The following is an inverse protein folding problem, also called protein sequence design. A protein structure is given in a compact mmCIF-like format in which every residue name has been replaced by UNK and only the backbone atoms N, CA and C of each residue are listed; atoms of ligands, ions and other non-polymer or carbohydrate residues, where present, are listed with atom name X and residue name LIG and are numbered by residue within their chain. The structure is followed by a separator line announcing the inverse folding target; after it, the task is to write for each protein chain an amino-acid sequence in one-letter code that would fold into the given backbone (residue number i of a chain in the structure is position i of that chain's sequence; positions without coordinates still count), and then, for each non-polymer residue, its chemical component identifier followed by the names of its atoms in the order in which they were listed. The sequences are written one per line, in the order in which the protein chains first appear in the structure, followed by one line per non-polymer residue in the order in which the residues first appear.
data_IF_504532856124
#
_entry.id   IF_504532856124
#
_cell.length_a   1.000
_cell.length_b   1.000
_cell.length_c   1.000
_cell.angle_alpha   90.00
_cell.angle_beta   90.00
_cell.angle_gamma   90.00
#
_symmetry.space_group_name_H-M   'P 1'
#
loop_
_entity.id
_entity.type
_entity.pdbx_description
1 polymer ?
#
# COMPACT_ATOMS: atom_id res chain seq x y z
N UNK A 1 4.83 -15.68 -12.52
CA UNK A 1 5.67 -16.93 -11.67
C UNK A 1 4.62 -17.12 -10.30
N UNK A 2 4.80 -18.64 -10.32
CA UNK A 2 3.74 -19.17 -9.31
C UNK A 2 4.38 -19.12 -7.73
N UNK A 3 3.67 -17.66 -7.03
CA UNK A 3 3.70 -17.66 -5.56
C UNK A 3 3.28 -19.01 -5.06
N UNK A 4 4.57 -19.57 -4.22
CA UNK A 4 3.93 -20.83 -3.58
C UNK A 4 3.91 -20.85 -2.17
N UNK A 5 2.18 -21.25 -2.08
CA UNK A 5 1.00 -20.77 -1.24
C UNK A 5 2.15 -21.57 0.22
N UNK A 6 2.68 -21.12 1.33
CA UNK A 6 3.28 -21.36 2.20
C UNK A 6 1.85 -21.87 2.90
N UNK A 7 1.30 -22.71 4.18
CA UNK A 7 0.35 -23.13 4.59
C UNK A 7 0.82 -22.23 6.26
N UNK A 8 -0.08 -22.01 6.80
CA UNK A 8 0.78 -20.98 8.08
C UNK A 8 1.10 -22.30 9.03
N UNK A 9 1.71 -21.91 9.83
CA UNK A 9 2.65 -23.22 10.54
C UNK A 9 2.38 -22.53 12.24
N UNK A 10 2.25 -23.05 13.15
CA UNK A 10 2.37 -22.40 14.24
C UNK A 10 3.97 -22.30 14.75
N UNK A 11 4.55 -21.28 14.10
CA UNK A 11 6.18 -20.80 14.68
C UNK A 11 6.14 -19.84 16.17
N UNK A 12 7.99 -20.56 16.10
CA UNK A 12 8.11 -19.33 17.51
C UNK A 12 8.50 -17.76 16.64
N UNK A 13 8.32 -17.80 15.76
CA UNK A 13 8.94 -16.12 14.99
C UNK A 13 7.64 -15.59 14.19
N UNK A 14 7.86 -14.65 14.04
CA UNK A 14 6.98 -13.64 13.09
C UNK A 14 7.20 -13.85 11.76
N UNK A 15 7.01 -14.21 10.38
CA UNK A 15 6.84 -14.65 9.56
C UNK A 15 6.21 -13.88 8.36
N UNK A 16 6.59 -12.63 7.72
CA UNK A 16 5.84 -11.99 7.18
C UNK A 16 6.36 -11.17 5.71
N UNK A 17 6.03 -11.49 4.54
CA UNK A 17 6.45 -10.59 3.11
C UNK A 17 5.49 -9.26 3.38
N UNK A 18 6.65 -8.57 3.15
CA UNK A 18 6.46 -6.72 3.11
C UNK A 18 5.96 -6.72 1.60
N UNK A 19 4.98 -5.95 1.52
CA UNK A 19 4.59 -5.34 -0.11
C UNK A 19 4.94 -3.88 0.28
N UNK A 20 5.39 -3.18 0.12
CA UNK A 20 6.15 -1.40 0.21
C UNK A 20 5.70 -1.30 -1.22
N UNK A 21 4.24 0.15 -1.20
CA UNK A 21 4.02 0.58 -2.41
C UNK A 21 4.48 2.20 -2.03
N UNK A 22 5.43 2.69 -2.90
CA UNK A 22 6.78 3.65 -3.09
C UNK A 22 5.60 4.47 -3.79
N UNK A 23 5.21 5.71 -3.64
CA UNK A 23 4.31 6.29 -4.36
C UNK A 23 5.19 7.67 -4.59
N UNK A 24 4.71 8.11 -6.32
CA UNK A 24 5.46 9.51 -6.85
C UNK A 24 4.57 10.18 -7.59
N UNK A 25 4.66 11.45 -8.05
CA UNK A 25 4.37 12.04 -8.84
C UNK A 25 5.00 12.56 -9.94
N UNK A 26 5.03 11.89 -11.16
CA UNK A 26 6.25 12.14 -12.12
C UNK A 26 5.66 13.29 -13.28
N UNK A 27 4.35 13.70 -13.12
CA UNK A 27 4.07 14.31 -13.66
C UNK A 27 3.48 13.75 -15.38
N UNK A 28 1.95 13.87 -15.98
CA UNK A 28 1.34 13.69 -16.96
C UNK A 28 2.30 13.47 -18.49
N UNK A 29 2.69 14.65 -18.47
CA UNK A 29 3.69 14.88 -19.73
C UNK A 29 5.07 14.21 -20.30
N UNK A 30 4.97 13.55 -19.07
CA UNK A 30 6.47 12.42 -19.02
C UNK A 30 6.57 10.85 -19.29
N UNK A 31 5.03 10.65 -19.16
CA UNK A 31 4.54 9.05 -19.04
C UNK A 31 5.17 8.31 -20.07
N UNK A 32 5.13 9.05 -21.09
CA UNK A 32 5.57 8.59 -22.39
C UNK A 32 7.05 8.28 -22.30
N UNK A 33 7.66 9.52 -21.85
CA UNK A 33 9.04 9.38 -22.16
C UNK A 33 9.89 7.91 -21.31
N UNK A 34 9.25 8.34 -20.09
CA UNK A 34 9.22 7.07 -19.02
C UNK A 34 8.60 5.84 -19.10
N UNK A 35 8.02 5.36 -20.35
CA UNK A 35 7.76 4.01 -20.58
C UNK A 35 8.60 3.91 -21.80
N UNK A 36 9.13 4.91 -22.11
CA UNK A 36 10.29 4.24 -23.31
C UNK A 36 11.39 4.05 -22.85
N UNK A 37 12.14 5.11 -21.73
CA UNK A 37 13.09 4.66 -21.13
C UNK A 37 13.23 3.30 -20.26
N UNK A 38 12.20 3.33 -19.57
CA UNK A 38 12.41 1.67 -18.37
C UNK A 38 11.97 0.72 -19.11
N UNK A 39 11.11 0.64 -21.25
CA UNK A 39 11.03 -0.41 -21.71
C UNK A 39 9.44 -0.85 -20.96
N UNK A 40 8.94 -0.60 -20.56
CA UNK A 40 8.05 -0.51 -19.55
C UNK A 40 6.88 -1.50 -20.36
N UNK A 41 6.14 -2.65 -20.14
CA UNK A 41 5.29 -3.33 -20.64
C UNK A 41 4.10 -2.90 -20.41
N UNK A 42 2.84 -2.42 -21.79
CA UNK A 42 1.45 -2.27 -21.15
C UNK A 42 0.77 -3.09 -20.40
N UNK A 43 0.18 -2.56 -19.84
CA UNK A 43 -0.69 -3.82 -18.76
C UNK A 43 -2.46 -2.90 -18.78
N UNK A 44 -3.66 -3.99 -18.16
CA UNK A 44 -4.47 -3.28 -18.09
C UNK A 44 -5.37 -4.55 -16.50
N UNK A 45 -6.16 -4.03 -16.08
CA UNK A 45 -6.94 -4.27 -15.02
C UNK A 45 -6.85 -3.93 -13.77
N UNK A 46 -5.41 -2.57 -12.97
CA UNK A 46 -5.45 -2.42 -12.06
C UNK A 46 -6.54 -1.45 -11.68
N UNK A 47 -6.76 -0.32 -12.90
CA UNK A 47 -7.89 0.75 -12.72
C UNK A 47 -9.36 0.33 -14.18
N UNK A 48 -9.36 -0.67 -13.97
CA UNK A 48 -10.39 -1.10 -14.91
C UNK A 48 -10.10 -1.08 -16.37
N UNK A 49 -10.59 -0.20 -17.45
CA UNK A 49 -9.63 0.08 -19.01
C UNK A 49 -8.92 0.71 -18.62
N UNK A 50 -8.50 2.07 -17.69
CA UNK A 50 -7.29 2.74 -17.66
C UNK A 50 -6.20 1.59 -17.83
N UNK A 51 -5.65 1.85 -19.04
CA UNK A 51 -3.84 1.34 -18.70
C UNK A 51 -3.01 1.27 -18.03
N UNK A 52 -1.71 1.05 -17.34
CA UNK A 52 -0.73 1.06 -17.18
C UNK A 52 0.46 0.44 -17.38
N UNK A 53 1.55 0.87 -17.54
CA UNK A 53 2.59 -0.20 -17.54
C UNK A 53 3.68 -0.67 -16.91
N UNK A 54 4.39 -1.49 -16.80
CA UNK A 54 4.98 -2.53 -15.54
C UNK A 54 6.38 -2.94 -16.01
N UNK A 55 7.43 -2.54 -15.49
CA UNK A 55 8.51 -3.38 -15.71
C UNK A 55 9.43 -3.38 -14.16
N UNK A 56 9.79 -4.68 -14.23
CA UNK A 56 10.77 -5.11 -13.34
C UNK A 56 11.73 -3.52 -13.23
N UNK A 57 11.93 -3.50 -11.76
CA UNK A 57 13.46 -3.01 -10.95
C UNK A 57 14.88 -4.21 -10.51
N UNK A 58 15.59 -3.99 -11.93
CA UNK A 58 16.42 -4.98 -11.22
C UNK A 58 17.44 -4.86 -10.45
N UNK A 59 18.19 -6.20 -9.61
CA UNK A 59 19.13 -5.68 -8.39
C UNK A 59 18.86 -5.08 -7.41
N UNK A 60 17.25 -4.67 -6.90
CA UNK A 60 16.64 -4.42 -5.31
C UNK A 60 15.84 -5.24 -5.27
N UNK A 61 15.88 -5.88 -3.69
CA UNK A 61 14.94 -6.41 -2.50
C UNK A 61 14.49 -8.23 -3.56
N UNK A 62 13.58 -8.98 -3.29
CA UNK A 62 13.07 -10.15 -4.02
C UNK A 62 12.69 -10.05 -4.82
N UNK A 63 11.83 -9.00 -4.69
CA UNK A 63 11.15 -8.45 -5.90
C UNK A 63 10.93 -7.36 -6.17
N UNK A 64 11.25 -5.88 -7.24
CA UNK A 64 10.86 -4.63 -7.08
C UNK A 64 10.27 -4.64 -9.01
N UNK A 65 9.14 -3.88 -8.91
CA UNK A 65 8.59 -3.46 -10.22
C UNK A 65 8.02 -1.60 -10.01
N UNK A 66 7.90 -1.42 -10.98
CA UNK A 66 7.55 -0.20 -11.54
C UNK A 66 6.38 -0.55 -12.15
N UNK A 67 5.09 0.52 -11.48
CA UNK A 67 3.84 0.97 -12.18
C UNK A 67 3.71 1.83 -12.40
N UNK A 68 3.66 2.47 -13.40
CA UNK A 68 3.79 4.03 -14.17
C UNK A 68 2.47 4.44 -14.54
N UNK A 69 1.43 4.90 -14.38
CA UNK A 69 -0.41 5.83 -14.59
C UNK A 69 0.02 6.62 -15.84
N UNK A 70 -0.88 6.54 -16.60
CA UNK A 70 -1.04 7.68 -17.76
C UNK A 70 -1.27 9.45 -17.18
N UNK A 71 -2.11 9.39 -16.32
CA UNK A 71 -1.89 10.86 -15.09
C UNK A 71 -0.75 10.65 -14.27
N UNK A 72 0.47 9.91 -14.68
CA UNK A 72 1.59 10.65 -14.36
C UNK A 72 2.13 10.12 -12.59
N UNK A 73 1.25 9.24 -12.28
CA UNK A 73 1.36 8.52 -11.17
C UNK A 73 2.72 7.33 -11.32
N UNK A 74 3.79 7.21 -10.57
CA UNK A 74 4.19 5.62 -10.46
C UNK A 74 4.05 4.95 -9.20
N UNK A 75 3.96 4.09 -9.33
CA UNK A 75 4.21 3.28 -8.08
C UNK A 75 4.90 2.02 -8.13
N UNK A 76 6.28 2.25 -6.79
CA UNK A 76 7.24 1.17 -6.69
C UNK A 76 6.79 0.37 -5.99
N UNK A 77 6.88 -1.02 -6.65
CA UNK A 77 6.03 -2.47 -5.71
C UNK A 77 7.27 -3.06 -5.34
N UNK A 78 8.12 -2.88 -4.20
CA UNK A 78 9.05 -3.50 -3.79
C UNK A 78 8.77 -4.25 -2.67
N UNK A 79 9.29 -5.92 -3.02
CA UNK A 79 8.59 -7.11 -2.01
C UNK A 79 9.87 -7.67 -1.08
N UNK A 80 9.90 -7.99 0.04
CA UNK A 80 10.62 -8.09 1.54
C UNK A 80 9.93 -9.65 1.66
N UNK A 81 10.60 -10.45 1.92
CA UNK A 81 10.56 -11.79 2.99
C UNK A 81 11.29 -11.77 4.19
N UNK A 82 10.40 -11.51 5.22
CA UNK A 82 11.14 -11.74 6.66
C UNK A 82 10.54 -11.86 7.51
N UNK A 83 11.58 -12.96 8.34
CA UNK A 83 11.39 -13.74 9.66
C UNK A 83 11.95 -13.05 10.77
N UNK A 84 11.24 -12.51 11.55
CA UNK A 84 11.20 -11.59 12.63
C UNK A 84 10.92 -12.37 14.13
N UNK A 85 11.60 -11.84 15.28
CA UNK A 85 11.54 -12.13 16.87
C UNK A 85 9.88 -11.80 17.05
N UNK A 86 9.09 -10.79 16.35
CA UNK A 86 8.10 -10.00 17.05
C UNK A 86 7.89 -9.20 16.01
N UNK A 87 7.22 -8.21 16.49
CA UNK A 87 6.45 -6.93 15.66
C UNK A 87 7.20 -6.00 15.86
N UNK A 88 7.76 -5.41 16.95
CA UNK A 88 8.84 -4.92 17.55
C UNK A 88 10.03 -4.73 16.52
N UNK A 89 10.47 -5.91 16.11
CA UNK A 89 11.68 -6.00 15.62
C UNK A 89 11.13 -5.57 13.77
N UNK A 90 9.52 -5.64 13.76
CA UNK A 90 9.01 -5.39 11.93
C UNK A 90 8.96 -3.79 12.03
N UNK A 91 8.83 -3.05 13.04
CA UNK A 91 8.92 -1.54 13.37
C UNK A 91 9.53 -0.97 13.23
N UNK A 92 10.66 -1.84 13.80
CA UNK A 92 11.79 -0.60 13.58
C UNK A 92 12.75 -1.01 12.31
N UNK A 93 12.22 -2.28 11.90
CA UNK A 93 12.98 -2.15 9.96
C UNK A 93 12.05 -1.70 9.36
N UNK A 94 10.75 -1.57 9.32
CA UNK A 94 10.03 -0.24 8.47
C UNK A 94 10.48 0.83 8.78
N UNK A 95 10.48 0.89 10.11
CA UNK A 95 10.85 3.10 10.33
C UNK A 95 12.29 3.04 10.05
N UNK A 96 13.58 2.19 9.50
CA UNK A 96 14.26 2.35 9.14
C UNK A 96 14.62 2.70 7.85
N UNK A 97 14.07 1.88 7.33
CA UNK A 97 14.17 1.30 5.83
C UNK A 97 12.80 2.39 4.61
N UNK A 98 12.16 2.71 5.58
CA UNK A 98 11.12 3.94 5.27
C UNK A 98 11.76 5.25 4.53
N UNK A 99 12.72 6.05 5.39
CA UNK A 99 13.41 7.28 4.66
C UNK A 99 14.45 6.61 3.32
N UNK A 100 15.02 5.55 3.64
CA UNK A 100 16.15 5.18 2.48
C UNK A 100 15.30 4.35 1.33
N UNK A 101 14.31 4.19 1.52
CA UNK A 101 13.22 4.06 0.47
C UNK A 101 12.93 4.86 -0.47
N UNK A 102 12.44 6.05 0.37
CA UNK A 102 11.90 6.96 -0.15
C UNK A 102 13.03 7.91 -1.45
N UNK A 103 14.11 8.02 -0.76
CA UNK A 103 15.42 8.92 -0.84
C UNK A 103 15.71 7.97 -2.26
N UNK A 104 15.82 6.56 -2.08
CA UNK A 104 16.39 5.83 -3.54
C UNK A 104 15.56 5.65 -4.45
N UNK A 105 14.10 5.38 -4.00
CA UNK A 105 12.97 5.69 -5.05
C UNK A 105 12.73 6.56 -6.13
N UNK A 106 12.79 7.99 -5.49
CA UNK A 106 12.80 9.18 -5.72
C UNK A 106 14.39 9.59 -6.64
N UNK A 107 15.76 8.85 -6.14
CA UNK A 107 16.38 8.93 -7.03
C UNK A 107 16.82 8.41 -8.46
N UNK A 108 16.17 7.40 -8.30
CA UNK A 108 15.73 6.03 -9.12
C UNK A 108 15.10 6.79 -10.44
N UNK A 109 13.68 7.38 -10.00
CA UNK A 109 12.92 8.33 -10.83
C UNK A 109 13.31 9.49 -11.64
N UNK A 110 14.02 10.16 -10.64
CA UNK A 110 14.99 11.11 -11.06
C UNK A 110 15.78 11.23 -12.34
N UNK A 111 16.73 9.73 -12.02
CA UNK A 111 17.30 9.44 -13.19
C UNK A 111 16.54 8.96 -14.13
N UNK A 112 15.88 8.26 -14.34
CA UNK A 112 15.14 7.58 -15.61
C UNK A 112 14.31 9.10 -16.06
N UNK A 113 13.85 9.81 -15.40
CA UNK A 113 12.91 11.18 -15.94
C UNK A 113 13.94 12.39 -16.62
N UNK A 114 14.68 12.46 -16.05
CA UNK A 114 15.81 13.75 -16.58
C UNK A 114 15.29 14.70 -15.26
N UNK A 115 14.84 14.62 -14.79
CA UNK A 115 14.24 15.84 -13.45
C UNK A 115 14.22 15.47 -11.85
N UNK A 116 14.59 16.17 -11.44
CA UNK A 116 13.84 15.92 -10.05
C UNK A 116 12.42 15.18 -9.86
N UNK A 117 12.02 14.37 -9.19
CA UNK A 117 11.12 13.57 -8.83
C UNK A 117 11.52 13.01 -7.29
N UNK A 118 10.37 13.77 -6.53
CA UNK A 118 10.09 13.38 -4.65
C UNK A 118 9.23 12.17 -4.73
N UNK A 119 9.89 10.74 -4.28
CA UNK A 119 9.07 10.18 -3.99
C UNK A 119 8.33 10.32 -2.44
N UNK A 120 6.60 10.57 -2.46
CA UNK A 120 5.98 11.02 -1.57
C UNK A 120 5.70 9.91 0.03
N UNK A 121 5.33 9.03 -0.29
CA UNK A 121 5.34 8.12 0.86
C UNK A 121 5.34 6.39 0.54
N UNK A 122 5.25 5.67 2.01
CA UNK A 122 5.55 4.69 1.54
C UNK A 122 4.31 3.65 2.54
N UNK A 123 3.29 2.88 1.75
CA UNK A 123 2.47 2.68 2.47
C UNK A 123 3.01 0.81 2.66
N UNK A 124 2.33 -0.42 3.43
CA UNK A 124 2.69 -1.24 3.08
C UNK A 124 1.72 -2.50 3.35
N UNK A 125 1.56 -3.15 2.71
CA UNK A 125 0.49 -4.73 2.62
C UNK A 125 1.60 -5.46 2.99
N UNK A 126 1.10 -6.31 4.35
CA UNK A 126 2.06 -7.09 4.80
C UNK A 126 1.15 -9.05 4.47
N UNK A 127 1.87 -9.77 4.24
CA UNK A 127 1.39 -11.62 4.06
C UNK A 127 2.02 -11.89 4.78
N UNK A 128 1.42 -12.25 6.22
CA UNK A 128 1.67 -13.58 7.18
C UNK A 128 1.40 -14.23 6.85
N UNK A 129 3.13 -15.22 6.75
CA UNK A 129 2.18 -16.84 6.38
C UNK A 129 3.04 -17.48 7.50
N UNK A 130 3.67 -16.83 8.69
CA UNK A 130 3.50 -17.60 10.11
C UNK A 130 3.78 -16.24 11.26
N UNK A 131 2.94 -17.41 11.72
CA UNK A 131 2.71 -15.66 13.49
C UNK A 131 2.81 -16.83 14.51
N UNK A 132 3.65 -16.13 15.68
CA UNK A 132 3.71 -17.01 17.17
C UNK A 132 2.53 -17.30 18.04
N UNK A 133 1.18 -16.62 17.36
CA UNK A 133 0.31 -16.16 17.93
C UNK A 133 -1.24 -17.26 17.50
N UNK A 134 -2.48 -16.98 18.83
CA UNK A 134 -3.16 -18.16 17.83
C UNK A 134 -4.52 -17.24 18.71
N UNK A 135 -5.83 -17.61 18.01
CA UNK A 135 -6.86 -17.09 18.96
C UNK A 135 -7.10 -15.56 18.82
N UNK A 136 -7.48 -14.94 19.94
CA UNK A 136 -7.43 -13.77 20.45
C UNK A 136 -6.26 -12.74 20.12
N UNK A 137 -5.16 -14.07 20.64
CA UNK A 137 -3.95 -12.82 20.72
C UNK A 137 -3.03 -13.00 19.23
N UNK A 138 -3.53 -13.95 18.38
CA UNK A 138 -3.34 -13.89 16.80
C UNK A 138 -3.62 -12.44 16.48
N UNK A 139 -5.41 -12.74 16.48
CA UNK A 139 -5.95 -11.10 16.00
C UNK A 139 -5.46 -9.71 16.50
N UNK A 140 -4.98 -9.72 17.97
CA UNK A 140 -4.10 -8.20 17.99
C UNK A 140 -2.78 -8.17 17.43
N UNK A 141 -2.17 -9.06 17.38
CA UNK A 141 -1.24 -8.91 16.62
C UNK A 141 -1.12 -8.77 15.07
N UNK A 142 -1.77 -9.34 14.49
CA UNK A 142 -2.06 -8.67 13.43
C UNK A 142 -2.60 -7.20 13.19
N UNK A 143 -3.37 -6.71 14.01
CA UNK A 143 -3.91 -5.32 14.52
C UNK A 143 -2.32 -4.09 14.41
N UNK A 144 -1.35 -5.14 15.01
CA UNK A 144 -0.06 -4.28 15.94
C UNK A 144 0.61 -4.50 14.69
N UNK A 145 0.91 -5.08 13.77
CA UNK A 145 1.81 -5.86 12.27
C UNK A 145 0.87 -4.09 11.39
N UNK A 146 -0.50 -4.18 11.30
CA UNK A 146 -1.69 -3.34 10.40
C UNK A 146 -0.49 -2.00 10.59
N UNK A 147 -0.67 -1.38 12.16
CA UNK A 147 -0.28 -0.19 12.65
C UNK A 147 0.66 -0.51 13.69
N UNK A 148 2.14 -0.83 12.88
CA UNK A 148 3.48 -0.92 13.58
C UNK A 148 4.02 0.26 14.93
N UNK A 149 3.95 1.74 14.11
CA UNK A 149 3.92 2.57 14.64
C UNK A 149 3.87 2.81 15.61
N UNK A 150 2.69 2.35 16.38
CA UNK A 150 2.51 2.16 17.82
C UNK A 150 3.44 1.46 18.83
N UNK A 151 4.59 0.63 18.15
CA UNK A 151 5.77 0.32 19.70
C UNK A 151 6.81 0.82 19.05
N UNK A 152 7.08 2.42 18.00
CA UNK A 152 8.29 2.61 18.34
C UNK A 152 7.58 4.56 18.48
N UNK A 153 8.98 4.88 19.09
CA UNK A 153 8.90 6.30 19.61
C UNK A 153 9.27 7.15 18.22
N UNK A 154 9.52 8.90 17.90
CA UNK A 154 9.55 9.36 16.78
C UNK A 154 11.08 9.10 16.64
N UNK A 155 11.79 8.94 17.84
CA UNK A 155 13.30 8.02 17.58
C UNK A 155 13.57 7.49 17.90
N UNK A 156 13.83 6.16 17.21
CA UNK A 156 14.27 4.92 16.80
C UNK A 156 16.02 5.26 17.17
N UNK A 157 16.09 4.46 18.47
CA UNK A 157 17.46 4.40 19.35
C UNK A 157 17.55 3.00 19.90
N UNK A 158 18.68 2.14 19.65
CA UNK A 158 19.05 1.32 20.21
C UNK A 158 18.77 0.62 21.50
N UNK A 159 18.69 1.96 22.32
CA UNK A 159 18.20 1.81 23.73
C UNK A 159 16.58 1.86 24.30
N UNK A 160 15.99 2.02 23.26
CA UNK A 160 14.47 2.32 23.04
C UNK A 160 13.86 0.69 22.87
N UNK A 161 14.20 -0.56 22.04
CA UNK A 161 14.34 -1.40 21.62
C UNK A 161 13.27 -2.53 23.10
N UNK A 162 14.05 -2.61 23.87
CA UNK A 162 13.57 -3.45 25.20
C UNK A 162 12.25 -2.52 25.88
N UNK A 163 12.05 -1.16 25.42
CA UNK A 163 11.04 -0.63 26.46
C UNK A 163 9.72 -0.83 25.02
N UNK A 164 9.82 -0.74 23.82
CA UNK A 164 9.20 -1.15 22.81
C UNK A 164 8.89 -2.91 23.19
N UNK A 165 9.26 -3.71 23.32
CA UNK A 165 9.22 -4.81 23.21
C UNK A 165 7.87 -5.40 24.68
N UNK A 166 8.28 -4.52 25.55
CA UNK A 166 7.70 -4.54 26.49
C UNK A 166 5.98 -3.73 26.56
N UNK A 167 5.92 -2.90 25.60
CA UNK A 167 4.92 -2.36 24.83
C UNK A 167 4.22 -3.08 24.05
N UNK A 168 4.67 -4.08 23.14
CA UNK A 168 4.25 -4.85 22.35
C UNK A 168 3.45 -5.99 23.53
N UNK A 169 3.92 -6.71 24.18
CA UNK A 169 3.77 -7.87 25.72
C UNK A 169 2.58 -6.98 26.02
N UNK A 170 2.31 -5.84 26.55
CA UNK A 170 1.20 -5.42 27.23
C UNK A 170 0.31 -4.56 26.41
N UNK A 171 0.26 -4.04 24.85
CA UNK A 171 -0.98 -4.53 23.81
C UNK A 171 -1.48 -5.74 23.61
N UNK A 172 -0.32 -6.63 23.48
CA UNK A 172 -0.99 -7.81 23.05
C UNK A 172 -2.05 -8.44 24.40
N UNK A 173 -1.19 -8.63 25.37
CA UNK A 173 -2.45 -8.84 26.30
C UNK A 173 -3.61 -7.50 26.85
N UNK A 174 -3.78 -6.48 26.49
CA UNK A 174 -4.43 -5.51 26.38
C UNK A 174 -5.78 -5.82 25.28
N UNK A 175 -5.09 -6.30 24.23
CA UNK A 175 -6.27 -6.74 22.87
C UNK A 175 -6.29 -5.56 22.02
N UNK A 176 -5.08 -4.39 21.91
CA UNK A 176 -5.56 -3.45 20.77
C UNK A 176 -6.19 -3.32 19.51
N UNK A 177 -7.05 -2.49 19.73
CA UNK A 177 -8.34 -2.48 18.84
C UNK A 177 -8.46 -0.83 18.32
N UNK A 178 -7.72 -0.03 18.19
CA UNK A 178 -8.17 1.35 17.43
C UNK A 178 -9.23 0.94 16.53
N UNK A 179 -10.47 2.20 16.38
CA UNK A 179 -11.69 2.38 15.79
C UNK A 179 -11.62 2.89 14.60
N UNK A 180 -10.30 2.89 14.20
CA UNK A 180 -10.13 3.33 12.57
C UNK A 180 -10.02 2.11 11.88
N UNK A 181 -9.28 0.80 12.60
CA UNK A 181 -9.13 -0.07 12.18
C UNK A 181 -10.45 -0.91 11.88
N UNK A 182 -10.30 -1.74 10.28
CA UNK A 182 -11.51 -2.20 9.68
C UNK A 182 -10.82 -3.61 9.62
N UNK A 183 -11.83 -4.83 10.23
CA UNK A 183 -11.69 -5.88 9.49
C UNK A 183 -12.21 -6.82 8.36
N UNK A 184 -11.43 -7.40 7.27
CA UNK A 184 -12.03 -8.21 6.33
C UNK A 184 -11.46 -9.41 6.35
N UNK A 185 -11.06 -9.88 7.34
CA UNK A 185 -10.92 -11.75 7.82
C UNK A 185 -12.29 -12.12 7.53
N UNK A 186 -12.49 -13.96 7.21
CA UNK A 186 -13.94 -14.26 6.53
C UNK A 186 -12.94 -15.86 7.87
N UNK A 187 -14.43 -15.64 8.73
CA UNK A 187 -13.92 -16.83 9.67
C UNK A 187 -13.99 -18.30 9.14
N UNK A 188 -12.63 -19.02 9.40
CA UNK A 188 -11.90 -20.01 9.21
C UNK A 188 -10.99 -19.90 7.60
N UNK A 189 -11.12 -19.12 6.89
CA UNK A 189 -10.80 -18.98 5.94
C UNK A 189 -9.11 -17.82 6.04
N UNK A 190 -9.69 -16.44 6.77
CA UNK A 190 -8.54 -15.69 6.85
C UNK A 190 -8.64 -14.57 8.47
N UNK A 191 -7.58 -14.03 8.28
CA UNK A 191 -7.60 -13.08 9.67
C UNK A 191 -6.81 -11.66 8.93
N UNK A 192 -7.52 -10.37 8.76
CA UNK A 192 -7.62 -9.74 8.24
C UNK A 192 -7.58 -8.00 8.52
N UNK A 193 -7.16 -6.96 8.50
CA UNK A 193 -7.14 -5.97 9.45
C UNK A 193 -6.83 -4.88 8.28
N UNK A 194 -7.34 -3.71 7.78
CA UNK A 194 -6.64 -2.72 6.96
C UNK A 194 -6.86 -1.46 8.19
N UNK A 195 -5.82 -0.73 7.71
CA UNK A 195 -5.61 1.03 8.63
C UNK A 195 -5.15 2.04 7.58
N UNK A 196 -5.05 2.92 8.19
CA UNK A 196 -4.71 4.40 7.57
C UNK A 196 -2.86 4.05 7.21
N UNK A 197 -2.82 3.11 7.91
CA UNK A 197 -1.04 3.15 8.46
C UNK A 197 -0.23 1.75 7.29
N UNK A 198 -1.41 0.63 7.17
CA UNK A 198 -0.96 -0.50 6.49
C UNK A 198 -2.51 -1.45 6.40
N UNK A 199 -2.11 -2.47 5.42
CA UNK A 199 -2.98 -3.86 5.72
C UNK A 199 -2.19 -4.62 5.90
N UNK A 200 -2.96 -5.82 6.55
CA UNK A 200 -1.88 -7.17 6.70
C UNK A 200 -3.62 -8.29 6.70
N UNK A 201 -3.05 -9.35 6.09
CA UNK A 201 -3.53 -10.48 5.67
C UNK A 201 -2.76 -11.59 6.03
N UNK A 202 -3.49 -12.55 6.78
CA UNK A 202 -3.23 -14.10 7.08
C UNK A 202 -3.98 -14.93 7.17
N UNK A 203 -3.87 -15.69 6.03
CA UNK A 203 -4.27 -16.80 5.45
C UNK A 203 -4.71 -18.38 5.62
N UNK A 204 -5.82 -18.53 6.69
CA UNK A 204 -5.68 -19.80 7.75
C UNK A 204 -5.93 -20.83 6.51
N UNK A 205 -6.63 -20.48 5.55
CA UNK A 205 -7.31 -21.61 4.19
C UNK A 205 -6.38 -20.83 2.89
N UNK A 206 -5.37 -20.53 2.29
CA UNK A 206 -5.01 -20.07 1.12
C UNK A 206 -5.89 -20.45 -0.08
N UNK A 207 -6.43 -21.56 -0.03
CA UNK A 207 -7.17 -22.16 -1.21
C UNK A 207 -8.68 -21.43 -1.00
N UNK A 208 -8.77 -21.01 -0.20
CA UNK A 208 -10.73 -20.08 -0.31
C UNK A 208 -10.06 -18.82 0.21
N UNK A 209 -9.11 -18.39 0.68
CA UNK A 209 -8.55 -16.91 1.16
C UNK A 209 -8.51 -16.18 -0.29
N UNK A 210 -8.58 -15.00 -0.31
CA UNK A 210 -7.77 -14.03 -1.49
C UNK A 210 -6.58 -14.55 -1.92
N UNK A 211 -6.13 -14.50 -3.36
CA UNK A 211 -5.04 -14.22 -3.44
C UNK A 211 -4.08 -13.03 -3.37
N UNK A 212 -2.87 -13.68 -2.65
CA UNK A 212 -1.96 -12.12 -2.41
C UNK A 212 -1.86 -11.36 -3.63
N UNK A 213 -1.78 -11.39 -4.67
CA UNK A 213 -1.50 -10.92 -5.93
C UNK A 213 -3.04 -9.87 -6.40
N UNK A 214 -4.34 -10.74 -5.85
CA UNK A 214 -5.35 -9.62 -5.89
C UNK A 214 -5.35 -8.43 -4.90
N UNK A 215 -4.68 -8.64 -4.17
CA UNK A 215 -4.57 -8.05 -2.71
C UNK A 215 -3.77 -6.95 -3.16
N UNK A 216 -2.73 -7.19 -3.87
CA UNK A 216 -1.21 -6.21 -4.30
C UNK A 216 -1.67 -5.24 -4.87
N UNK A 217 -2.59 -6.23 -6.27
CA UNK A 217 -3.22 -5.47 -7.51
C UNK A 217 -3.63 -4.56 -6.87
N UNK A 218 -5.23 -4.68 -6.23
CA UNK A 218 -5.60 -3.73 -5.47
C UNK A 218 -5.26 -2.18 -4.70
N UNK A 219 -4.27 -2.68 -4.03
CA UNK A 219 -3.66 -1.83 -3.27
C UNK A 219 -2.60 -1.06 -4.38
N UNK A 220 -2.04 -1.17 -5.57
CA UNK A 220 -1.74 -0.55 -6.35
C UNK A 220 -2.18 0.29 -6.97
N UNK A 221 -3.90 0.24 -7.23
CA UNK A 221 -4.71 0.34 -7.64
C UNK A 221 -5.43 2.07 -7.52
N UNK A 222 -5.34 1.19 -5.46
CA UNK A 222 -5.86 2.67 -4.44
C UNK A 222 -4.94 3.64 -4.12
N UNK A 223 -3.89 3.40 -4.16
CA UNK A 223 -2.35 3.53 -3.46
C UNK A 223 -2.37 4.94 -5.07
N UNK A 224 -2.24 4.67 -6.50
CA UNK A 224 -2.59 5.38 -7.24
C UNK A 224 -3.07 6.37 -7.99
N UNK A 225 -4.75 6.32 -7.12
CA UNK A 225 -5.89 6.91 -7.18
C UNK A 225 -5.38 8.17 -5.84
N UNK A 226 -4.57 8.04 -4.87
CA UNK A 226 -4.52 8.42 -3.98
C UNK A 226 -3.66 8.95 -3.63
N UNK A 227 -2.40 8.70 -4.37
CA UNK A 227 -1.09 9.62 -5.17
C UNK A 227 -1.48 10.56 -5.98
N UNK A 228 -2.23 10.66 -7.06
CA UNK A 228 -3.16 11.33 -7.80
C UNK A 228 -4.13 12.59 -7.54
N UNK A 229 -4.79 12.15 -6.14
CA UNK A 229 -5.41 13.20 -5.69
C UNK A 229 -4.89 14.06 -4.69
N UNK A 230 -3.38 13.52 -3.81
CA UNK A 230 -2.94 14.39 -3.22
C UNK A 230 -2.26 15.55 -3.94
N UNK A 231 -1.62 14.90 -4.96
CA UNK A 231 -0.57 15.88 -5.88
C UNK A 231 -1.78 17.30 -6.32
N UNK A 232 -3.13 17.02 -7.00
CA UNK A 232 -3.72 17.78 -7.00
C UNK A 232 -4.07 18.97 -5.57
N UNK A 233 -4.28 18.10 -4.45
CA UNK A 233 -4.07 18.83 -3.54
C UNK A 233 -3.34 19.52 -3.00
N UNK A 234 -2.33 18.96 -3.34
CA UNK A 234 -1.24 20.10 -2.64
C UNK A 234 -0.51 21.12 -3.87
N UNK A 235 -1.00 20.87 -5.23
CA UNK A 235 -1.18 22.15 -5.65
C UNK A 235 -2.07 23.44 -6.20
N UNK A 236 -2.90 22.70 -4.99
CA UNK A 236 -3.59 23.73 -4.72
C UNK A 236 -3.80 24.60 -3.45
N UNK A 237 -3.71 23.85 -2.66
CA UNK A 237 -2.64 24.32 -1.21
C UNK A 237 -1.29 24.91 -1.29
N UNK A 238 -0.85 24.94 -2.35
CA UNK A 238 0.31 26.18 -2.61
C UNK A 238 0.07 27.11 -3.65
N UNK A 239 -1.51 27.33 -4.32
CA UNK A 239 -1.67 28.48 -4.94
C UNK A 239 -1.64 28.32 -6.08
N UNK A 240 -1.56 27.21 -7.10
CA UNK A 240 -0.98 26.99 -8.31
C UNK A 240 -2.50 26.02 -9.14
N UNK A 241 -2.92 26.37 -9.79
CA UNK A 241 -3.40 25.44 -10.63
C UNK A 241 -2.70 23.76 -10.89
N UNK A 242 -3.65 22.92 -11.02
CA UNK A 242 -3.35 21.29 -10.94
C UNK A 242 -3.04 21.16 -12.51
N UNK A 243 -1.71 20.97 -12.86
CA UNK A 243 -1.00 20.32 -14.03
C UNK A 243 -1.42 19.07 -13.98
N UNK A 244 -2.34 19.00 -14.91
CA UNK A 244 -2.89 17.25 -15.03
C UNK A 244 -3.43 17.52 -16.64
N UNK A 245 -3.44 16.08 -16.74
CA UNK A 245 -3.81 15.64 -18.49
C UNK A 245 -5.36 16.04 -18.23
N UNK A 246 -5.57 16.51 -19.75
CA UNK A 246 -7.20 16.56 -19.79
C UNK A 246 -7.90 15.52 -19.83
N UNK A 247 -7.88 14.68 -20.09
CA UNK A 247 -8.27 13.14 -20.00
C UNK A 247 -8.40 12.73 -18.66
N UNK A 248 -7.96 13.36 -17.93
CA UNK A 248 -7.99 12.74 -16.28
C UNK A 248 -7.87 13.63 -15.15
N UNK A 249 -8.71 14.75 -15.79
CA UNK A 249 -9.42 16.18 -14.50
C UNK A 249 -11.18 15.46 -14.16
N UNK A 250 -11.92 15.63 -13.72
CA UNK A 250 -13.20 15.97 -12.43
C UNK A 250 -13.99 14.31 -12.83
N UNK A 251 -13.76 14.20 -14.38
CA UNK A 251 -14.74 12.88 -15.07
C UNK A 251 -14.10 11.65 -14.85
N UNK A 252 -12.70 11.53 -14.87
CA UNK A 252 -11.65 10.56 -14.39
C UNK A 252 -11.81 10.01 -13.01
N UNK A 253 -11.71 10.75 -12.04
CA UNK A 253 -11.70 11.06 -10.48
C UNK A 253 -13.46 10.45 -10.31
N UNK A 254 -14.24 10.55 -10.81
CA UNK A 254 -15.55 9.95 -10.75
C UNK A 254 -15.59 8.71 -11.14
N UNK A 255 -15.25 8.28 -12.61
CA UNK A 255 -15.12 7.03 -12.78
C UNK A 255 -14.07 6.34 -12.01
N UNK A 256 -12.72 6.52 -11.55
CA UNK A 256 -12.17 6.35 -10.22
C UNK A 256 -12.69 5.53 -9.55
N UNK A 257 -13.67 6.63 -8.82
CA UNK A 257 -14.56 6.42 -7.64
C UNK A 257 -15.53 5.52 -7.44
N UNK A 258 -16.23 5.24 -8.68
CA UNK A 258 -17.26 4.14 -9.27
C UNK A 258 -16.04 3.07 -9.06
N UNK A 259 -15.66 2.99 -9.69
CA UNK A 259 -14.82 1.38 -9.78
C UNK A 259 -14.17 0.73 -8.49
N UNK A 260 -13.43 2.08 -7.85
CA UNK A 260 -12.81 1.66 -6.46
C UNK A 260 -13.77 1.12 -5.20
N UNK A 261 -14.75 2.03 -5.43
CA UNK A 261 -15.70 1.98 -4.29
C UNK A 261 -17.10 1.05 -4.18
N UNK A 262 -17.32 0.25 -5.54
CA UNK A 262 -18.85 -0.30 -5.66
C UNK A 262 -18.43 -1.28 -5.80
N UNK A 263 -19.07 -2.74 -5.51
CA UNK A 263 -18.95 -3.73 -5.85
C UNK A 263 -19.03 -4.22 -7.11
N UNK A 264 -18.51 -4.94 -7.89
CA UNK A 264 -18.58 -5.83 -9.07
C UNK A 264 -19.31 -6.72 -9.07
N UNK A 265 -20.45 -7.43 -10.26
CA UNK A 265 -20.81 -8.23 -10.28
C UNK A 265 -20.31 -10.06 -9.94
N UNK A 266 -18.98 -9.63 -10.53
CA UNK A 266 -18.23 -11.12 -10.20
C UNK A 266 -17.20 -10.87 -9.14
N UNK A 267 -17.10 -9.92 -8.13
CA UNK A 267 -16.46 -10.13 -6.77
C UNK A 267 -17.20 -11.25 -5.70
N UNK A 268 -16.16 -11.67 -5.41
CA UNK A 268 -16.27 -12.88 -4.30
C UNK A 268 -16.96 -11.47 -3.14
N UNK A 269 -17.61 -12.28 -1.71
CA UNK A 269 -17.99 -11.46 -0.54
C UNK A 269 -16.82 -11.38 -0.31
N UNK A 270 -15.56 -11.85 0.20
CA UNK A 270 -14.10 -11.80 0.92
C UNK A 270 -13.56 -10.64 -0.17
N UNK A 271 -13.63 -10.42 -1.39
CA UNK A 271 -13.01 -9.53 -2.07
C UNK A 271 -13.66 -8.23 -2.10
N UNK A 272 -14.96 -7.66 -2.10
CA UNK A 272 -15.82 -7.03 -1.51
C UNK A 272 -15.46 -6.38 -0.04
N UNK A 273 -15.25 -7.44 0.87
CA UNK A 273 -14.73 -6.61 2.19
C UNK A 273 -13.44 -5.95 2.51
N UNK A 274 -13.04 -6.92 1.58
CA UNK A 274 -11.42 -6.26 1.13
C UNK A 274 -11.27 -4.81 0.82
N UNK A 275 -11.88 -4.68 -0.02
CA UNK A 275 -12.14 -3.76 -0.76
C UNK A 275 -12.19 -2.33 -0.15
N UNK A 276 -13.79 -2.43 0.76
CA UNK A 276 -14.26 -1.92 1.52
C UNK A 276 -13.29 -1.59 2.67
N UNK A 277 -13.12 -2.17 3.21
CA UNK A 277 -11.93 -2.18 4.54
C UNK A 277 -10.89 -1.16 4.16
N UNK A 278 -9.98 -1.42 2.82
CA UNK A 278 -8.50 -0.80 2.08
C UNK A 278 -9.47 0.83 1.69
N UNK A 279 -10.32 0.50 0.94
CA UNK A 279 -10.82 1.97 0.50
C UNK A 279 -11.43 2.92 2.10
N UNK A 280 -11.61 2.40 2.38
CA UNK A 280 -12.47 3.28 3.79
C UNK A 280 -11.51 3.82 4.91
N UNK A 281 -10.54 2.63 4.88
CA UNK A 281 -9.31 2.99 5.99
C UNK A 281 -8.10 3.90 5.71
N UNK A 282 -8.42 3.98 3.68
CA UNK A 282 -6.81 4.40 3.42
C UNK A 282 -6.87 6.09 3.06
N UNK A 283 -8.36 6.58 3.87
CA UNK A 283 -8.21 8.48 4.41
C UNK A 283 -8.96 8.78 2.05
N UNK A 284 -8.80 7.73 1.32
CA UNK A 284 -8.98 8.28 -0.50
C UNK A 284 -10.41 8.98 -0.31
N UNK A 285 -11.32 8.45 0.23
CA UNK A 285 -12.70 8.95 -0.23
C UNK A 285 -12.87 10.39 0.42
N UNK A 286 -12.19 10.95 1.07
CA UNK A 286 -11.88 12.28 1.82
C UNK A 286 -10.70 13.03 0.73
N UNK A 287 -9.74 12.40 0.53
CA UNK A 287 -8.86 13.37 -1.16
C UNK A 287 -9.49 13.13 -2.06
N UNK A 288 -10.27 12.38 -2.47
CA UNK A 288 -10.88 12.39 -3.78
C UNK A 288 -11.91 13.52 -3.70
N UNK A 289 -12.59 13.63 -2.73
CA UNK A 289 -13.85 14.40 -2.81
C UNK A 289 -12.99 16.16 -2.87
N UNK A 290 -12.10 15.85 -2.06
CA UNK A 290 -11.33 17.24 -1.87
C UNK A 290 -10.56 17.51 -3.43
N UNK A 291 -10.45 17.11 -4.20
CA UNK A 291 -9.28 16.95 -5.35
C UNK A 291 -10.83 16.99 -6.70
N UNK A 292 -11.75 16.66 -6.80
CA UNK A 292 -12.84 16.58 -7.81
C UNK A 292 -13.27 18.27 -7.33
N UNK A 293 -13.63 18.73 -6.16
CA UNK A 293 -13.90 20.22 -6.21
C UNK A 293 -12.90 21.15 -6.49
N UNK A 294 -11.74 20.83 -6.11
CA UNK A 294 -10.44 21.96 -6.47
C UNK A 294 -10.88 21.62 -7.91
N UNK A 295 -10.30 20.67 -8.84
CA UNK A 295 -10.65 20.46 -10.31
C UNK A 295 -12.23 21.30 -10.59
N UNK A 296 -13.37 21.17 -10.07
CA UNK A 296 -14.13 22.01 -10.51
C UNK A 296 -14.37 23.49 -10.47
N UNK A 297 -13.13 23.90 -9.35
CA UNK A 297 -12.93 25.49 -9.44
C UNK A 297 -12.27 25.96 -10.31
N UNK A 298 -11.35 24.75 -10.43
CA UNK A 298 -10.31 25.38 -11.64
C UNK A 298 -10.88 24.78 -13.10
N UNK A 299 -12.25 24.60 -13.00
CA UNK A 299 -12.80 24.56 -14.87
C UNK A 299 -11.79 23.20 -15.31
N UNK A 300 -11.87 22.08 -14.65
CA UNK A 300 -10.65 20.85 -15.24
C UNK A 300 -11.50 20.36 -14.96
#
# INVERSE_FOLDING_TARGET
MAITALAPTNSSTLGVRSHKFIAAHVGHARVQQLVDSLELERVTGYLGRTPCWIGPIPEIGDHCSVSLFPFGTAIIHLLEDLDLPDVTSLAYWRYQSYPENLQWAGQYLTEAAGTEITASYVLSTYWVYAAPWAGQTLDTGLRLICAPRVLVDREVTPTAQAASERTEHDLLGAGYHPPEMRSFGSPGVSSAWASWSGVVYHPHDPLRGIAENDLVQFEIGVQAIWAFTAYINEQIETGVDPDISPEHGGRFLRAMRLLLFNPRPQETGQYQQMREAVVTSSGLPSQLELAMEALKEAGQ
#
